data_IF_749935757244
#
_entry.id   IF_749935757244
#
_cell.length_a   1.000
_cell.length_b   1.000
_cell.length_c   1.000
_cell.angle_alpha   90.00
_cell.angle_beta   90.00
_cell.angle_gamma   90.00
#
_symmetry.space_group_name_H-M   'P 1'
#
loop_
_entity.id
_entity.type
_entity.pdbx_description
1 polymer ?
#
# COMPACT_ATOMS: atom_id res chain seq x y z
N UNK A 1 7.16 -8.74 7.91
CA UNK A 1 6.04 -8.71 7.43
C UNK A 1 6.71 -8.39 5.83
N UNK A 2 6.88 -9.37 4.86
CA UNK A 2 7.99 -9.61 3.98
C UNK A 2 6.42 -8.79 2.50
N UNK A 3 6.64 -8.05 2.00
CA UNK A 3 6.17 -7.44 0.55
C UNK A 3 5.99 -8.40 -0.48
N UNK A 4 4.79 -9.04 -0.89
CA UNK A 4 4.86 -10.25 -1.69
C UNK A 4 5.60 -9.63 -2.79
N UNK A 5 6.49 -10.39 -3.14
CA UNK A 5 7.00 -10.00 -4.65
C UNK A 5 6.56 -10.49 -5.78
N UNK A 6 6.28 -9.25 -6.93
CA UNK A 6 5.64 -9.36 -7.95
C UNK A 6 5.97 -10.42 -8.88
N UNK A 7 4.85 -11.58 -8.92
CA UNK A 7 5.37 -12.98 -9.44
C UNK A 7 5.90 -12.49 -11.13
N UNK A 8 6.85 -12.57 -11.27
CA UNK A 8 7.85 -12.49 -12.68
C UNK A 8 6.52 -13.03 -13.48
N UNK A 9 6.12 -11.96 -14.47
CA UNK A 9 5.82 -12.58 -15.28
C UNK A 9 6.41 -12.44 -16.89
N UNK A 10 6.68 -13.54 -17.25
CA UNK A 10 7.65 -14.65 -18.06
C UNK A 10 6.94 -13.27 -19.63
N UNK A 11 7.51 -11.93 -20.11
CA UNK A 11 7.33 -12.41 -21.41
C UNK A 11 7.57 -12.82 -22.67
N UNK A 12 6.86 -13.67 -23.19
CA UNK A 12 6.97 -14.18 -24.13
C UNK A 12 5.38 -14.68 -25.45
N UNK A 13 5.88 -13.67 -26.62
CA UNK A 13 5.32 -14.02 -27.67
C UNK A 13 4.23 -12.63 -28.14
N UNK A 14 4.40 -12.65 -29.67
CA UNK A 14 3.69 -11.35 -30.06
C UNK A 14 2.32 -11.52 -30.43
N UNK A 15 1.37 -10.99 -30.34
CA UNK A 15 -0.03 -10.37 -30.89
C UNK A 15 -0.61 -8.96 -30.09
N UNK A 16 -1.30 -8.11 -30.80
CA UNK A 16 -1.95 -7.42 -30.42
C UNK A 16 -1.99 -5.74 -29.66
N UNK A 17 -2.59 -4.64 -30.49
CA UNK A 17 -2.04 -3.40 -30.12
C UNK A 17 -3.05 -2.91 -29.02
N UNK A 18 -3.51 -3.65 -28.22
CA UNK A 18 -4.64 -3.29 -27.29
C UNK A 18 -3.79 -3.06 -26.17
N UNK A 19 -2.54 -3.39 -25.44
CA UNK A 19 -1.93 -3.08 -24.48
C UNK A 19 -1.53 -1.99 -23.72
N UNK A 20 -1.60 -1.01 -25.21
CA UNK A 20 -0.89 0.57 -24.82
C UNK A 20 -1.71 1.15 -24.24
N UNK A 21 -2.87 1.21 -24.42
CA UNK A 21 -4.18 2.08 -23.26
C UNK A 21 -4.18 1.97 -22.02
N UNK A 22 -3.85 0.67 -20.94
CA UNK A 22 -4.00 0.11 -20.60
C UNK A 22 -2.79 0.71 -19.23
N UNK A 23 -1.42 0.61 -20.00
CA UNK A 23 0.26 0.96 -19.71
C UNK A 23 -0.24 2.50 -19.05
N UNK A 24 -0.57 3.35 -19.99
CA UNK A 24 -0.34 4.53 -19.92
C UNK A 24 -1.59 5.08 -19.07
N UNK A 25 -2.50 4.56 -19.23
CA UNK A 25 -3.67 4.40 -17.67
C UNK A 25 -2.71 4.63 -16.64
N UNK A 26 -2.06 3.15 -16.23
CA UNK A 26 -1.40 3.17 -15.04
C UNK A 26 -0.32 3.97 -14.84
N UNK A 27 0.76 4.13 -15.54
CA UNK A 27 1.57 5.38 -15.38
C UNK A 27 1.13 6.47 -15.01
N UNK A 28 0.16 7.29 -16.02
CA UNK A 28 -0.22 8.49 -15.46
C UNK A 28 -1.55 8.37 -13.84
N UNK A 29 -2.10 7.57 -13.45
CA UNK A 29 -2.28 7.16 -12.00
C UNK A 29 -1.24 6.86 -10.73
N UNK A 30 -0.40 6.56 -11.57
CA UNK A 30 1.28 6.65 -10.13
C UNK A 30 1.24 7.78 -10.14
N UNK A 31 1.83 8.31 -11.72
CA UNK A 31 2.37 9.84 -10.98
C UNK A 31 1.35 10.66 -10.97
N UNK A 32 0.30 10.63 -11.23
CA UNK A 32 -1.02 11.40 -9.99
C UNK A 32 -0.95 10.91 -8.14
N UNK A 33 -0.51 9.77 -8.23
CA UNK A 33 -0.77 9.12 -6.47
C UNK A 33 1.16 10.27 -6.12
N UNK A 34 1.97 9.63 -7.09
CA UNK A 34 3.64 10.14 -6.47
C UNK A 34 3.30 12.09 -6.21
N UNK A 35 2.73 12.88 -6.83
CA UNK A 35 1.79 14.14 -7.00
C UNK A 35 1.85 14.26 -5.31
N UNK A 36 0.57 13.38 -5.41
CA UNK A 36 -0.36 13.72 -4.30
C UNK A 36 0.94 13.52 -2.86
N UNK A 37 1.76 12.70 -3.04
CA UNK A 37 2.54 11.95 -1.90
C UNK A 37 3.52 13.28 -1.90
N UNK A 38 4.39 13.95 -2.64
CA UNK A 38 5.07 14.81 -2.19
C UNK A 38 4.79 16.21 -2.47
N UNK A 39 3.27 16.34 -2.15
CA UNK A 39 2.85 17.98 -1.85
C UNK A 39 2.35 17.89 -0.05
N UNK A 40 3.25 19.43 -0.17
CA UNK A 40 2.58 19.88 1.20
C UNK A 40 1.14 19.99 1.79
N UNK A 41 0.70 20.70 0.60
CA UNK A 41 -0.50 20.76 1.14
C UNK A 41 -2.34 20.07 0.60
N UNK A 42 -1.45 18.51 0.23
CA UNK A 42 -2.69 17.52 -0.20
C UNK A 42 -3.23 17.21 0.64
N UNK A 43 -4.31 16.20 0.38
CA UNK A 43 -5.15 15.79 1.47
C UNK A 43 -4.46 14.51 2.25
N UNK A 44 -4.78 14.01 3.52
CA UNK A 44 -4.30 13.08 3.96
C UNK A 44 -4.47 11.55 3.33
N UNK A 45 -5.46 11.67 2.78
CA UNK A 45 -6.47 10.23 2.22
C UNK A 45 -6.22 10.83 0.48
N UNK A 46 -5.33 9.68 -0.32
CA UNK A 46 -5.69 9.20 -1.74
C UNK A 46 -6.63 8.31 -2.04
N UNK A 47 -7.93 8.55 -2.45
CA UNK A 47 -8.80 7.81 -3.55
C UNK A 47 -8.81 7.20 -4.76
N UNK A 48 -8.32 5.86 -4.62
CA UNK A 48 -8.23 5.58 -6.13
C UNK A 48 -9.53 4.75 -6.21
N UNK A 49 -9.95 5.18 -7.51
CA UNK A 49 -11.24 5.02 -8.27
C UNK A 49 -10.98 4.25 -9.40
N UNK A 50 -11.65 3.00 -10.06
CA UNK A 50 -11.66 2.14 -10.97
C UNK A 50 -12.62 1.26 -11.29
N UNK A 51 -12.87 0.77 -12.72
CA UNK A 51 -13.65 -0.04 -12.59
C UNK A 51 -12.92 -1.91 -11.97
N UNK A 52 -14.21 -2.36 -11.73
CA UNK A 52 -13.56 -4.12 -11.26
C UNK A 52 -12.68 -4.41 -11.93
N UNK A 53 -11.56 -5.12 -11.42
CA UNK A 53 -10.67 -5.93 -11.89
C UNK A 53 -9.55 -4.74 -12.57
N UNK A 54 -9.53 -3.52 -12.76
CA UNK A 54 -8.66 -2.69 -13.07
C UNK A 54 -7.42 -2.59 -12.38
N UNK A 55 -7.00 -3.79 -11.53
CA UNK A 55 -5.78 -3.62 -11.27
C UNK A 55 -5.11 -2.80 -9.75
N UNK A 56 -6.55 -2.21 -8.93
CA UNK A 56 -5.99 -0.93 -7.98
C UNK A 56 -5.29 -1.29 -6.65
N UNK A 57 -5.94 -2.58 -6.62
CA UNK A 57 -5.02 -3.55 -5.35
C UNK A 57 -3.49 -3.51 -5.83
N UNK A 58 -2.87 -3.93 -7.52
CA UNK A 58 -1.64 -3.48 -7.68
C UNK A 58 -1.03 -2.65 -7.29
N UNK A 59 -1.56 -1.66 -8.06
CA UNK A 59 -1.31 -0.22 -7.87
C UNK A 59 -0.89 0.17 -6.68
N UNK A 60 -1.90 -0.18 -5.71
CA UNK A 60 -1.61 0.16 -4.15
C UNK A 60 -0.63 -0.59 -3.55
N UNK A 61 -0.39 -1.86 -3.95
CA UNK A 61 1.20 -2.57 -3.81
C UNK A 61 2.10 -2.09 -4.28
N UNK A 62 2.09 -1.60 -5.69
CA UNK A 62 3.48 -1.06 -6.08
C UNK A 62 3.90 0.53 -5.64
N UNK A 63 2.83 1.36 -5.12
CA UNK A 63 3.08 2.65 -4.55
C UNK A 63 3.97 2.32 -3.23
N UNK A 64 2.83 1.14 -2.14
CA UNK A 64 3.60 0.40 -0.79
C UNK A 64 5.08 0.61 -1.04
N UNK A 65 5.62 -0.35 -1.98
CA UNK A 65 7.00 -1.25 -2.27
C UNK A 65 7.72 0.41 -2.33
N UNK A 66 7.27 1.74 -3.49
CA UNK A 66 7.85 2.78 -3.83
C UNK A 66 8.67 3.39 -2.61
N UNK A 67 7.06 3.76 -1.43
CA UNK A 67 7.04 4.32 -0.78
C UNK A 67 8.60 3.73 0.39
N UNK A 68 8.50 2.51 0.70
CA UNK A 68 8.97 1.47 1.28
C UNK A 68 10.97 1.66 1.18
N UNK A 69 10.95 1.66 -0.01
CA UNK A 69 12.18 2.28 -1.00
C UNK A 69 12.86 3.32 -0.61
N UNK A 70 11.89 4.37 -0.19
CA UNK A 70 12.61 5.56 0.36
C UNK A 70 12.41 5.62 2.06
N UNK A 71 12.32 4.66 2.48
CA UNK A 71 12.40 4.50 3.67
C UNK A 71 11.16 6.11 4.57
N UNK A 72 10.54 5.49 3.94
CA UNK A 72 9.16 6.85 4.44
C UNK A 72 8.31 6.04 4.86
N UNK A 73 7.73 4.94 4.99
CA UNK A 73 6.83 4.16 4.71
C UNK A 73 6.62 3.99 6.63
N UNK A 74 5.57 4.48 7.25
CA UNK A 74 5.66 4.31 8.84
C UNK A 74 4.50 2.77 8.77
N UNK A 75 3.77 2.49 7.91
CA UNK A 75 3.24 1.00 8.03
C UNK A 75 2.34 0.86 6.97
N UNK A 76 1.79 -0.01 6.37
CA UNK A 76 1.37 -0.81 5.53
C UNK A 76 0.04 -2.02 6.01
N UNK A 77 -1.33 -1.98 5.29
CA UNK A 77 -2.11 -3.04 5.39
C UNK A 77 -2.70 -3.32 4.30
N UNK A 78 -3.01 -4.93 4.14
CA UNK A 78 -4.03 -5.03 3.08
C UNK A 78 -5.22 -5.77 3.33
N UNK A 79 -6.47 -5.63 3.31
CA UNK A 79 -7.11 -6.16 3.14
C UNK A 79 -7.64 -7.50 2.48
N UNK A 80 -7.69 -8.70 3.03
CA UNK A 80 -7.77 -10.10 2.24
C UNK A 80 -8.76 -10.66 2.51
N UNK A 81 -10.12 -11.28 2.41
CA UNK A 81 -11.37 -11.43 2.75
C UNK A 81 -11.17 -13.00 3.27
N UNK A 82 -10.25 -13.46 2.00
CA UNK A 82 -10.03 -14.65 1.86
C UNK A 82 -8.66 -15.46 3.35
N UNK A 83 -8.30 -14.70 3.84
CA UNK A 83 -7.38 -15.08 4.98
C UNK A 83 -7.24 -15.04 6.73
N UNK A 84 -7.59 -15.39 6.70
CA UNK A 84 -7.87 -15.37 9.02
C UNK A 84 -7.31 -14.51 9.20
N UNK A 85 -7.10 -13.42 9.83
CA UNK A 85 -7.26 -11.93 10.08
C UNK A 85 -7.25 -10.81 9.41
N UNK A 86 -6.85 -11.16 8.17
CA UNK A 86 -6.89 -9.90 7.07
C UNK A 86 -8.30 -9.04 6.63
N UNK A 87 -9.15 -9.82 7.28
CA UNK A 87 -10.52 -9.06 7.10
C UNK A 87 -11.17 -8.45 8.63
N UNK A 88 -10.82 -8.39 9.80
CA UNK A 88 -10.93 -7.73 10.78
C UNK A 88 -10.32 -6.37 11.01
N UNK A 89 -10.86 -5.21 11.63
CA UNK A 89 -10.91 -4.18 11.68
C UNK A 89 -9.76 -4.16 13.18
N UNK A 90 -9.93 -4.52 13.91
CA UNK A 90 -9.12 -5.40 15.19
C UNK A 90 -7.49 -5.14 14.74
N UNK A 91 -7.27 -6.39 13.87
CA UNK A 91 -6.15 -6.54 13.29
C UNK A 91 -5.33 -5.90 12.18
N UNK A 92 -6.50 -4.82 12.03
CA UNK A 92 -5.51 -3.73 11.37
C UNK A 92 -5.04 -2.66 12.17
N UNK A 93 -5.53 -2.04 13.22
CA UNK A 93 -5.07 -1.60 14.48
C UNK A 93 -3.89 -2.21 14.99
N UNK A 94 -3.95 -2.96 15.37
CA UNK A 94 -3.07 -3.98 16.06
C UNK A 94 -1.54 -4.04 15.10
N UNK A 95 -1.89 -4.30 14.06
CA UNK A 95 -0.53 -4.72 12.84
C UNK A 95 0.27 -3.34 12.46
N UNK A 96 -0.89 -2.39 12.68
CA UNK A 96 -0.06 -0.89 12.50
C UNK A 96 0.18 -0.40 13.45
N UNK A 97 0.02 -0.24 14.84
CA UNK A 97 0.59 0.17 16.34
C UNK A 97 1.54 -0.70 16.15
N UNK A 98 1.68 -2.09 15.98
CA UNK A 98 3.40 -2.53 15.86
C UNK A 98 3.97 -2.58 14.58
N UNK A 99 3.73 -1.91 13.28
CA UNK A 99 4.38 -1.61 12.95
C UNK A 99 5.17 -0.35 13.22
N UNK A 100 4.49 0.41 13.64
CA UNK A 100 5.27 2.09 14.18
C UNK A 100 5.83 1.62 14.94
N UNK A 101 5.62 0.83 15.88
CA UNK A 101 6.39 0.78 17.61
C UNK A 101 7.61 -0.06 17.20
N UNK A 102 7.75 -0.41 15.89
CA UNK A 102 8.81 -0.72 15.80
C UNK A 102 10.07 -0.24 15.38
N UNK A 103 9.52 1.09 14.42
CA UNK A 103 10.20 1.85 13.63
C UNK A 103 10.64 3.08 14.93
N UNK A 104 9.65 3.62 16.02
CA UNK A 104 10.11 4.56 16.76
C UNK A 104 9.56 4.58 18.15
N UNK A 105 10.87 4.33 18.43
CA UNK A 105 10.59 3.89 20.46
C UNK A 105 10.00 4.96 20.97
N UNK A 106 9.17 6.05 20.71
CA UNK A 106 8.56 7.23 21.54
C UNK A 106 7.17 6.53 21.22
N UNK A 107 6.81 6.33 20.06
CA UNK A 107 5.42 5.75 19.81
C UNK A 107 5.68 4.69 20.08
N UNK A 108 6.52 3.40 19.99
CA UNK A 108 6.30 2.38 20.95
C UNK A 108 5.78 2.89 22.78
N UNK A 109 6.64 3.71 23.33
CA UNK A 109 6.33 3.94 24.57
C UNK A 109 4.89 4.35 25.10
N UNK A 110 4.49 5.10 24.20
CA UNK A 110 3.17 5.40 23.96
C UNK A 110 2.01 4.61 23.67
N UNK A 111 2.03 3.57 22.84
CA UNK A 111 1.23 2.55 23.01
C UNK A 111 1.60 1.19 24.21
N UNK A 112 2.36 1.39 24.29
CA UNK A 112 2.56 0.63 25.77
C UNK A 112 2.12 1.28 27.14
N UNK A 113 1.85 2.19 27.38
CA UNK A 113 1.71 3.50 28.55
C UNK A 113 0.14 3.00 27.87
N UNK A 114 -0.60 3.22 27.27
CA UNK A 114 -1.79 2.98 26.63
C UNK A 114 -2.29 1.49 27.02
N UNK A 115 -2.01 0.89 26.80
CA UNK A 115 -2.24 -0.53 27.16
C UNK A 115 -2.42 -0.99 28.46
N UNK A 116 -1.20 -0.08 29.20
CA UNK A 116 -1.22 0.29 30.41
C UNK A 116 -2.33 0.20 31.77
N UNK A 117 -2.86 1.10 30.77
CA UNK A 117 -3.63 2.09 31.60
C UNK A 117 -5.38 2.02 31.26
N UNK A 118 -5.48 0.50 30.47
CA UNK A 118 -7.10 0.21 30.40
C UNK A 118 -6.76 -1.18 31.07
#
# INVERSE_FOLDING_TARGET
MKLCPPHEAVVDSPANEHKSYHERTRITTLNEIKKWYNSDEGSLVFWLKGAAGAGKSTIACTVAQWIDRKNTLGASFFFARNKKGRGDATQFFKSIAFQLASIDPNIKRHICEAIETN
#
